data_IF_265963682428
#
_entry.id   IF_265963682428
#
_cell.length_a   1.000
_cell.length_b   1.000
_cell.length_c   1.000
_cell.angle_alpha   90.00
_cell.angle_beta   90.00
_cell.angle_gamma   90.00
#
_symmetry.space_group_name_H-M   'P 1'
#
loop_
_entity.id
_entity.type
_entity.pdbx_description
1 polymer ?
#
# COMPACT_ATOMS: atom_id res chain seq x y z
N UNK A 1 -1.50 26.39 -8.35
CA UNK A 1 0.26 26.66 -8.41
C UNK A 1 0.58 27.95 -8.11
N UNK A 2 -0.71 28.69 -7.79
CA UNK A 2 -0.13 30.53 -7.45
C UNK A 2 0.77 30.99 -6.35
N UNK A 3 0.61 29.79 -5.43
CA UNK A 3 1.38 29.86 -4.49
C UNK A 3 3.36 29.94 -4.29
N UNK A 4 3.50 29.36 -5.86
CA UNK A 4 4.82 29.08 -6.46
C UNK A 4 5.57 30.56 -6.47
N UNK A 5 4.81 31.28 -6.63
CA UNK A 5 5.25 32.59 -6.54
C UNK A 5 5.64 33.61 -5.12
N UNK A 6 4.79 33.03 -4.26
CA UNK A 6 5.01 33.31 -2.71
C UNK A 6 6.36 32.76 -2.03
N UNK A 7 7.36 32.11 -3.10
CA UNK A 7 8.15 30.95 -2.78
C UNK A 7 9.59 31.01 -2.80
N UNK A 8 10.08 32.45 -2.57
CA UNK A 8 11.40 32.81 -3.18
C UNK A 8 12.21 31.86 -3.89
N UNK A 9 12.47 30.98 -2.73
CA UNK A 9 13.41 29.28 -3.06
C UNK A 9 12.85 28.89 -4.79
N UNK A 10 11.74 28.78 -4.91
CA UNK A 10 11.31 28.39 -6.54
C UNK A 10 11.42 29.40 -7.27
N UNK A 11 11.00 31.02 -7.03
CA UNK A 11 11.35 31.80 -8.72
C UNK A 11 12.44 31.49 -9.09
N UNK A 12 13.68 31.07 -8.71
CA UNK A 12 14.99 30.83 -10.21
C UNK A 12 14.31 29.87 -11.37
N UNK A 13 13.24 28.96 -10.51
CA UNK A 13 12.66 28.23 -11.67
C UNK A 13 11.42 28.12 -12.45
N UNK A 14 11.04 29.02 -12.12
CA UNK A 14 9.90 29.58 -12.93
C UNK A 14 10.48 30.37 -14.01
N UNK A 15 9.49 29.52 -15.19
CA UNK A 15 10.00 30.17 -16.83
C UNK A 15 8.70 30.31 -17.71
N UNK A 16 8.74 31.31 -18.07
CA UNK A 16 7.32 31.62 -19.13
C UNK A 16 6.13 31.56 -17.90
N UNK A 17 5.77 32.05 -16.99
CA UNK A 17 4.54 31.64 -16.19
C UNK A 17 4.65 30.26 -15.82
N UNK A 18 5.41 29.25 -15.74
CA UNK A 18 5.31 28.37 -14.87
C UNK A 18 6.58 27.57 -14.52
N UNK A 19 6.53 26.66 -13.61
CA UNK A 19 7.46 26.01 -12.73
C UNK A 19 8.20 25.45 -13.51
N UNK A 20 9.73 25.26 -14.28
CA UNK A 20 10.32 24.19 -14.55
C UNK A 20 10.66 23.13 -13.97
N UNK A 21 9.76 22.00 -14.47
CA UNK A 21 10.72 20.46 -13.52
C UNK A 21 11.89 19.77 -13.99
N UNK A 22 12.51 20.31 -15.35
CA UNK A 22 13.24 19.68 -16.08
C UNK A 22 14.80 19.58 -15.36
N UNK A 23 15.03 20.04 -14.19
CA UNK A 23 16.29 19.74 -13.34
C UNK A 23 15.84 18.97 -12.13
N UNK A 24 16.75 18.74 -11.34
CA UNK A 24 16.96 17.58 -10.22
C UNK A 24 16.71 18.55 -8.47
N UNK A 25 17.71 19.96 -8.77
CA UNK A 25 17.24 20.98 -8.24
C UNK A 25 16.03 21.39 -8.04
N UNK A 26 15.16 21.87 -9.61
CA UNK A 26 14.07 22.18 -9.36
C UNK A 26 13.13 21.66 -8.96
N UNK A 27 13.02 20.31 -9.16
CA UNK A 27 12.28 19.17 -8.41
C UNK A 27 12.51 18.84 -6.89
N UNK A 28 13.80 19.35 -6.08
CA UNK A 28 13.82 19.41 -5.32
C UNK A 28 13.09 20.12 -4.45
N UNK A 29 13.88 21.55 -4.60
CA UNK A 29 13.17 22.48 -3.97
C UNK A 29 11.25 22.71 -4.00
N UNK A 30 10.67 22.62 -5.07
CA UNK A 30 9.11 22.04 -5.32
C UNK A 30 9.11 21.48 -4.09
N UNK A 31 9.53 20.13 -3.99
CA UNK A 31 9.68 19.31 -3.15
C UNK A 31 9.63 19.55 -1.56
N UNK A 32 10.80 20.31 -1.11
CA UNK A 32 10.81 21.17 -0.21
C UNK A 32 9.75 22.05 0.48
N UNK A 33 9.59 22.83 -0.32
CA UNK A 33 8.56 23.74 -0.71
C UNK A 33 6.99 23.26 -0.37
N UNK A 34 6.54 22.25 -1.29
CA UNK A 34 5.33 21.92 -1.13
C UNK A 34 5.15 21.10 0.62
N UNK A 35 6.53 20.41 1.31
CA UNK A 35 6.21 19.24 2.57
C UNK A 35 6.03 20.65 3.62
N UNK A 36 6.67 21.41 3.53
CA UNK A 36 6.92 22.64 4.38
C UNK A 36 5.45 23.32 4.58
N UNK A 37 4.78 23.90 3.26
CA UNK A 37 3.47 24.07 3.02
C UNK A 37 2.10 23.29 3.64
N UNK A 38 2.06 22.31 3.18
CA UNK A 38 1.12 21.42 2.79
C UNK A 38 1.50 19.93 4.39
N UNK A 39 2.34 20.15 5.11
CA UNK A 39 2.80 19.12 6.42
C UNK A 39 3.30 19.78 7.15
N UNK A 40 3.93 21.09 7.09
CA UNK A 40 5.01 21.83 7.79
C UNK A 40 6.18 20.61 7.62
N UNK A 41 6.63 20.04 6.99
CA UNK A 41 8.07 19.12 7.33
C UNK A 41 9.18 19.57 6.65
N UNK A 42 10.02 19.92 7.40
CA UNK A 42 11.69 20.41 6.75
C UNK A 42 12.17 19.32 6.56
N UNK A 43 12.47 19.35 5.16
CA UNK A 43 13.77 18.06 5.18
C UNK A 43 14.62 18.86 3.86
N UNK A 44 15.72 18.94 4.14
CA UNK A 44 16.90 18.38 3.12
C UNK A 44 16.98 17.50 2.08
N UNK A 45 16.98 17.88 0.79
CA UNK A 45 16.85 16.81 -0.29
C UNK A 45 18.39 17.13 -1.62
N UNK A 46 19.31 16.27 -1.66
CA UNK A 46 20.00 16.24 -2.31
C UNK A 46 19.64 15.50 -3.73
N UNK A 47 20.15 16.99 -4.60
CA UNK A 47 19.89 16.76 -6.06
C UNK A 47 20.38 15.24 -6.97
N UNK A 48 21.62 15.13 -6.34
CA UNK A 48 22.35 14.17 -6.51
C UNK A 48 21.64 12.43 -6.34
N UNK A 49 20.14 12.72 -5.14
CA UNK A 49 19.58 11.54 -4.53
C UNK A 49 18.09 11.11 -5.60
N UNK A 50 17.81 9.96 -5.71
CA UNK A 50 16.05 9.91 -5.77
C UNK A 50 15.37 11.06 -5.24
N UNK A 51 14.81 12.44 -5.47
CA UNK A 51 13.81 13.21 -5.26
C UNK A 51 12.39 12.67 -5.39
N UNK A 52 11.82 12.16 -3.77
CA UNK A 52 10.41 11.32 -3.67
C UNK A 52 9.23 12.54 -4.35
N UNK A 53 8.65 12.11 -5.29
CA UNK A 53 7.57 12.77 -5.64
C UNK A 53 6.34 13.00 -4.88
N UNK A 54 5.98 13.86 -3.73
CA UNK A 54 5.07 14.18 -2.70
C UNK A 54 3.71 13.36 -2.91
N UNK A 55 2.94 13.80 -4.02
CA UNK A 55 1.34 13.51 -4.12
C UNK A 55 1.53 11.74 -3.53
N UNK A 56 2.29 11.12 -4.60
CA UNK A 56 2.49 9.86 -4.67
C UNK A 56 2.72 9.14 -3.42
N UNK A 57 3.03 10.14 -2.68
CA UNK A 57 4.08 9.02 -0.85
C UNK A 57 3.00 9.39 -0.27
N UNK A 58 2.61 10.26 -0.25
CA UNK A 58 0.85 10.90 0.52
C UNK A 58 -0.36 10.05 0.22
N UNK A 59 -0.65 9.98 -0.94
CA UNK A 59 -1.78 8.49 -1.36
C UNK A 59 -1.12 7.68 -0.58
N UNK A 60 0.19 6.97 -1.10
CA UNK A 60 0.43 5.55 -0.29
C UNK A 60 0.18 5.77 1.22
N UNK A 61 0.55 6.24 2.11
CA UNK A 61 0.52 6.18 3.34
C UNK A 61 -1.34 6.54 3.88
N UNK A 62 -1.87 7.15 3.03
CA UNK A 62 -3.11 7.64 3.31
C UNK A 62 -4.01 6.18 3.16
N UNK A 63 -3.48 5.22 2.05
CA UNK A 63 -3.94 3.94 1.69
C UNK A 63 -3.56 3.02 2.34
N UNK A 64 -2.71 3.18 3.66
CA UNK A 64 -1.72 2.56 4.54
C UNK A 64 -2.78 3.24 5.60
N UNK A 65 -3.56 3.59 5.62
CA UNK A 65 -4.00 4.68 6.77
C UNK A 65 -5.57 3.31 6.81
N UNK A 66 -6.12 4.22 5.27
CA UNK A 66 -7.07 3.11 5.68
C UNK A 66 -7.40 1.48 6.01
N UNK A 67 -6.18 0.55 5.43
CA UNK A 67 -5.82 -0.62 6.06
C UNK A 67 -5.72 -1.04 7.50
N UNK A 68 -5.23 0.48 8.34
CA UNK A 68 -5.09 0.10 9.73
C UNK A 68 -6.58 0.69 10.51
N UNK A 69 -7.07 -0.63 11.33
CA UNK A 69 -8.28 -0.78 12.01
C UNK A 69 -8.28 0.57 13.01
N UNK A 70 -9.54 1.29 12.55
CA UNK A 70 -9.91 2.38 13.47
C UNK A 70 -9.57 2.29 15.42
N UNK A 71 -9.76 1.29 15.69
CA UNK A 71 -9.87 1.01 16.32
C UNK A 71 -8.64 0.74 17.69
N UNK A 72 -7.44 0.64 16.58
CA UNK A 72 -5.81 1.03 16.65
C UNK A 72 -5.56 2.37 17.56
N UNK A 73 -5.21 2.99 18.85
CA UNK A 73 -5.04 3.97 19.00
C UNK A 73 -3.49 4.30 18.16
N UNK A 74 -3.60 5.52 17.76
CA UNK A 74 -2.39 5.85 16.84
C UNK A 74 -0.89 5.56 17.63
N UNK A 75 -0.63 5.98 18.72
CA UNK A 75 0.55 5.55 19.32
C UNK A 75 0.73 3.96 20.08
N UNK A 76 0.21 2.96 19.32
CA UNK A 76 0.39 1.84 19.30
C UNK A 76 0.45 1.34 17.80
N UNK A 77 0.39 2.05 17.09
CA UNK A 77 0.92 2.05 15.68
C UNK A 77 1.93 1.64 15.22
N UNK A 78 3.04 1.05 14.59
CA UNK A 78 4.39 0.67 14.36
C UNK A 78 4.73 0.68 12.98
N UNK A 79 5.23 1.41 12.47
CA UNK A 79 5.60 1.55 10.87
C UNK A 79 6.97 1.15 10.54
N UNK A 80 6.65 0.02 9.64
CA UNK A 80 8.44 -0.15 9.02
C UNK A 80 8.40 0.13 7.69
N UNK A 81 8.99 1.19 7.66
CA UNK A 81 10.00 1.53 6.16
C UNK A 81 11.26 1.49 5.86
N UNK A 82 11.11 0.06 4.61
CA UNK A 82 11.67 -0.66 4.25
C UNK A 82 12.45 0.27 2.79
N UNK A 83 14.33 0.92 3.10
CA UNK A 83 14.80 0.99 2.15
C UNK A 83 14.37 2.88 2.24
N UNK A 84 14.30 3.41 3.15
CA UNK A 84 13.85 4.86 3.80
C UNK A 84 14.38 5.82 2.77
N UNK A 85 15.64 5.67 2.26
CA UNK A 85 16.65 6.70 1.47
C UNK A 85 16.63 8.13 2.31
N UNK A 86 17.35 9.01 2.18
CA UNK A 86 18.29 10.16 2.51
C UNK A 86 16.90 11.05 3.15
N UNK A 87 15.48 11.20 1.97
CA UNK A 87 14.58 11.85 2.47
C UNK A 87 13.80 11.70 3.98
N UNK A 88 13.51 9.83 4.07
CA UNK A 88 12.81 9.73 5.15
C UNK A 88 11.49 10.11 4.79
N UNK A 89 10.94 10.06 3.73
CA UNK A 89 9.53 10.71 3.20
C UNK A 89 8.18 10.38 4.07
N UNK A 90 8.25 8.41 4.35
CA UNK A 90 7.16 7.91 4.59
C UNK A 90 7.22 8.06 6.15
N UNK A 91 8.38 7.77 6.75
CA UNK A 91 7.89 8.37 8.27
C UNK A 91 7.89 9.07 8.39
N UNK A 92 8.13 10.35 8.19
CA UNK A 92 7.96 12.05 8.26
C UNK A 92 6.43 12.60 7.94
N UNK A 93 6.06 11.47 7.04
CA UNK A 93 4.36 12.09 6.58
C UNK A 93 3.55 11.24 7.51
N UNK A 94 3.46 10.05 7.69
CA UNK A 94 3.24 8.84 8.24
C UNK A 94 3.48 9.10 10.06
N UNK A 95 4.69 10.12 10.57
CA UNK A 95 4.22 10.34 12.48
C UNK A 95 3.50 11.76 12.08
N UNK A 96 3.53 12.47 10.79
CA UNK A 96 2.74 13.75 10.82
C UNK A 96 1.11 13.63 10.56
N UNK A 97 0.73 12.51 9.61
CA UNK A 97 -0.68 12.74 9.53
C UNK A 97 -1.37 12.09 10.56
N UNK A 98 -0.50 10.62 10.55
CA UNK A 98 -1.31 9.35 11.77
C UNK A 98 -1.14 9.73 13.55
N UNK A 99 0.57 10.09 13.32
CA UNK A 99 1.25 10.41 15.05
C UNK A 99 1.76 8.73 15.07
N UNK A 100 2.07 7.94 13.93
CA UNK A 100 2.09 6.67 14.41
C UNK A 100 3.86 6.67 14.52
N UNK A 101 4.34 5.47 14.91
CA UNK A 101 5.50 5.68 15.55
C UNK A 101 6.30 4.79 14.06
N UNK A 102 7.60 4.90 13.81
CA UNK A 102 7.62 4.61 12.72
C UNK A 102 9.33 4.32 12.82
N UNK A 103 9.37 3.17 11.70
CA UNK A 103 11.42 2.96 11.92
C UNK A 103 11.34 2.86 10.63
N UNK A 104 12.74 3.54 9.90
CA UNK A 104 12.86 3.75 8.90
C UNK A 104 14.54 2.71 8.73
N UNK A 105 14.35 1.92 7.73
CA UNK A 105 15.75 0.98 7.29
C UNK A 105 16.35 1.41 6.47
N UNK A 106 17.61 1.69 6.00
CA UNK A 106 18.26 1.55 4.97
C UNK A 106 19.71 0.62 5.00
N UNK A 107 20.66 -0.11 3.78
CA UNK A 107 21.43 -0.54 3.24
C UNK A 107 22.62 0.56 3.73
N UNK A 108 22.28 1.66 3.26
CA UNK A 108 23.23 2.78 3.12
C UNK A 108 23.41 3.90 4.15
N UNK A 109 24.56 3.42 5.01
CA UNK A 109 24.96 4.21 6.33
C UNK A 109 24.63 5.74 6.27
N UNK A 110 24.89 6.48 4.91
CA UNK A 110 25.20 7.75 4.84
C UNK A 110 23.52 8.23 4.94
N UNK A 111 22.83 7.11 3.37
CA UNK A 111 21.69 7.65 3.39
C UNK A 111 20.80 7.50 5.07
N UNK A 112 21.04 6.50 6.27
CA UNK A 112 20.82 6.80 7.11
C UNK A 112 20.78 7.77 8.12
N UNK A 113 22.31 8.34 7.73
CA UNK A 113 22.85 9.51 8.42
C UNK A 113 22.03 10.69 7.85
N UNK A 114 21.86 10.58 6.45
CA UNK A 114 21.21 12.16 6.26
C UNK A 114 19.19 11.89 6.68
N UNK A 115 19.02 10.55 6.39
CA UNK A 115 17.09 10.27 7.09
C UNK A 115 16.95 10.84 8.63
N UNK A 116 18.12 10.59 9.33
CA UNK A 116 18.36 11.27 10.86
C UNK A 116 18.50 12.54 10.79
N UNK A 117 19.56 13.39 10.22
CA UNK A 117 19.60 14.71 9.99
C UNK A 117 17.71 15.25 9.70
N UNK A 118 16.82 14.42 8.78
CA UNK A 118 15.68 15.31 8.16
C UNK A 118 14.85 15.16 9.95
N UNK A 119 14.87 14.10 10.21
CA UNK A 119 14.12 13.80 11.52
C UNK A 119 13.81 14.77 12.09
N UNK A 120 15.50 15.21 12.90
CA UNK A 120 16.52 16.03 13.84
C UNK A 120 15.81 17.56 13.25
N UNK A 121 15.14 18.20 11.90
CA UNK A 121 14.64 19.12 11.74
C UNK A 121 13.12 19.12 11.76
N UNK A 122 12.28 18.26 12.40
CA UNK A 122 11.01 17.91 12.84
C UNK A 122 10.65 17.64 14.25
N UNK A 123 11.21 18.68 15.03
CA UNK A 123 11.69 17.71 16.86
C UNK A 123 9.94 17.63 17.34
N UNK A 124 8.79 18.25 16.77
CA UNK A 124 7.41 17.77 17.19
C UNK A 124 7.43 16.81 17.10
N UNK A 125 7.91 15.40 15.97
CA UNK A 125 7.16 13.99 15.68
C UNK A 125 9.02 13.16 16.09
N UNK A 126 10.49 14.29 16.19
CA UNK A 126 11.36 13.56 16.22
C UNK A 126 11.17 12.12 17.04
N UNK A 127 10.62 11.91 18.14
CA UNK A 127 11.00 11.21 19.11
C UNK A 127 9.87 9.44 18.37
N UNK A 128 8.83 10.00 17.84
CA UNK A 128 8.01 8.81 17.32
C UNK A 128 8.92 8.39 15.98
N UNK A 129 9.74 8.64 15.27
CA UNK A 129 10.86 7.97 14.58
C UNK A 129 12.17 7.67 14.66
N UNK A 130 12.42 6.16 14.25
CA UNK A 130 13.48 5.98 13.99
C UNK A 130 14.33 5.16 12.81
N UNK A 131 15.71 5.47 12.84
CA UNK A 131 16.33 4.96 11.16
C UNK A 131 17.53 4.19 12.45
N UNK A 132 17.30 2.43 11.31
CA UNK A 132 18.61 1.89 11.47
C UNK A 132 19.40 1.52 10.49
N UNK A 133 20.41 1.80 10.09
CA UNK A 133 21.18 0.75 9.20
C UNK A 133 21.21 -0.69 9.46
N UNK A 134 21.16 -1.30 7.93
CA UNK A 134 20.89 -2.71 8.53
C UNK A 134 21.81 -3.46 7.53
N UNK A 135 21.69 -4.60 7.03
CA UNK A 135 23.05 -5.35 6.19
C UNK A 135 21.70 -5.97 4.92
N UNK A 136 22.31 -5.88 3.71
CA UNK A 136 21.27 -6.31 2.74
C UNK A 136 21.28 -8.03 2.82
N UNK A 137 21.54 -8.58 3.27
CA UNK A 137 21.19 -10.14 3.14
C UNK A 137 20.14 -10.40 4.61
N UNK A 138 19.87 -8.96 5.45
CA UNK A 138 18.83 -9.43 6.35
C UNK A 138 17.78 -9.56 6.05
N UNK A 139 16.75 -10.19 7.03
CA UNK A 139 15.26 -10.52 7.35
C UNK A 139 14.94 -9.34 7.24
N UNK A 140 14.37 -8.85 6.41
CA UNK A 140 13.25 -7.19 6.18
C UNK A 140 12.32 -7.09 7.66
N UNK A 141 12.26 -7.57 8.44
CA UNK A 141 10.91 -7.48 8.75
C UNK A 141 11.53 -7.49 10.64
N UNK A 142 12.95 -8.19 10.38
CA UNK A 142 13.74 -8.13 12.82
C UNK A 142 13.38 -7.25 13.32
N UNK A 143 12.52 -6.86 13.52
CA UNK A 143 12.30 -5.87 14.56
C UNK A 143 11.00 -5.92 15.21
N UNK A 144 11.17 -5.57 16.41
CA UNK A 144 10.27 -5.90 17.48
C UNK A 144 8.82 -4.60 16.88
N UNK A 145 7.54 -5.23 17.29
CA UNK A 145 6.38 -4.67 17.62
C UNK A 145 5.97 -3.98 16.65
N UNK A 146 6.21 -4.35 15.09
CA UNK A 146 5.51 -4.02 13.88
C UNK A 146 4.02 -3.97 13.75
N UNK A 147 3.39 -3.14 13.44
CA UNK A 147 2.13 -3.36 13.29
C UNK A 147 1.81 -3.49 11.83
N UNK A 148 2.80 -2.60 10.46
CA UNK A 148 2.71 -2.44 9.14
C UNK A 148 4.02 -2.03 8.50
N UNK A 149 4.19 -2.90 7.48
CA UNK A 149 5.38 -2.25 6.48
C UNK A 149 5.00 -1.57 5.60
N UNK A 150 5.56 -1.01 4.97
CA UNK A 150 5.98 -0.31 3.63
C UNK A 150 7.39 0.12 3.26
N UNK A 151 7.24 0.27 1.44
CA UNK A 151 7.89 -0.35 0.63
C UNK A 151 8.16 0.27 -0.58
N UNK A 152 9.15 1.24 -1.03
CA UNK A 152 9.17 1.76 -2.39
C UNK A 152 10.67 0.95 -3.19
N UNK A 153 10.76 -0.28 -3.60
CA UNK A 153 11.95 -1.25 -3.85
C UNK A 153 12.41 -0.57 -4.78
N UNK A 154 13.61 -1.04 -5.61
CA UNK A 154 14.35 -0.86 -6.23
C UNK A 154 13.95 -1.01 -7.77
N UNK A 155 13.63 -0.18 -8.41
CA UNK A 155 13.07 -0.92 -9.69
C UNK A 155 14.00 -1.47 -10.89
N UNK A 156 15.01 -1.61 -10.76
CA UNK A 156 15.79 -2.45 -12.03
C UNK A 156 16.70 -3.67 -11.17
N UNK A 157 17.03 -4.75 -12.55
CA UNK A 157 17.70 -5.92 -12.10
C UNK A 157 19.33 -5.90 -12.50
N UNK A 158 19.50 -4.30 -13.44
CA UNK A 158 21.02 -4.51 -13.95
C UNK A 158 20.98 -2.73 -14.18
N UNK A 159 22.11 -2.82 -13.95
CA UNK A 159 22.34 -1.21 -14.82
C UNK A 159 22.17 -1.25 -16.35
N UNK A 160 21.82 -2.29 -17.31
CA UNK A 160 21.86 -2.26 -18.49
C UNK A 160 20.25 -2.03 -18.57
N UNK A 161 19.22 -2.67 -18.12
CA UNK A 161 17.85 -2.38 -17.62
C UNK A 161 17.87 -0.89 -17.38
N UNK A 162 18.32 -0.34 -16.51
CA UNK A 162 18.43 1.20 -16.21
C UNK A 162 18.14 1.79 -17.54
N UNK A 163 19.02 1.35 -18.07
CA UNK A 163 19.82 2.76 -19.76
C UNK A 163 18.85 1.88 -20.77
N UNK A 164 18.76 1.05 -20.84
CA UNK A 164 17.43 0.53 -21.63
C UNK A 164 15.77 0.75 -21.53
N UNK A 165 15.70 1.34 -20.26
CA UNK A 165 14.62 1.86 -19.64
C UNK A 165 14.40 3.62 -20.28
N UNK A 166 15.51 3.91 -19.64
CA UNK A 166 15.77 5.62 -20.07
C UNK A 166 15.80 5.58 -21.45
N UNK A 167 16.63 5.19 -22.26
CA UNK A 167 16.63 5.09 -23.75
C UNK A 167 15.19 5.29 -24.67
N UNK A 168 14.47 4.56 -23.86
CA UNK A 168 13.01 4.16 -24.09
C UNK A 168 12.00 5.44 -24.22
N UNK A 169 12.80 5.93 -23.32
CA UNK A 169 11.60 7.70 -22.85
C UNK A 169 12.18 8.78 -24.13
N UNK A 170 11.14 8.78 -25.29
CA UNK A 170 11.73 9.53 -26.19
C UNK A 170 11.00 10.72 -26.25
N UNK A 171 10.11 11.47 -25.32
CA UNK A 171 9.44 12.62 -25.13
C UNK A 171 9.34 12.97 -23.35
N UNK A 172 10.27 14.23 -23.37
CA UNK A 172 10.03 15.27 -22.15
C UNK A 172 11.37 15.05 -21.68
N UNK A 173 11.28 16.31 -20.67
CA UNK A 173 12.69 16.38 -20.05
C UNK A 173 12.94 15.09 -18.85
N UNK A 174 13.81 14.74 -19.55
CA UNK A 174 14.41 13.18 -18.43
C UNK A 174 15.18 13.87 -17.55
N UNK A 175 14.16 14.23 -16.45
CA UNK A 175 14.91 14.53 -15.17
C UNK A 175 16.30 14.07 -14.93
N UNK A 176 17.51 14.02 -14.46
CA UNK A 176 19.02 13.36 -14.75
C UNK A 176 18.20 12.52 -13.53
N UNK A 177 18.34 11.13 -13.56
CA UNK A 177 17.88 10.23 -12.59
C UNK A 177 19.34 10.08 -11.72
N UNK A 178 20.08 10.90 -11.37
CA UNK A 178 20.94 10.93 -10.23
C UNK A 178 20.56 10.27 -9.18
N UNK A 179 20.08 8.83 -9.10
CA UNK A 179 19.78 8.19 -7.57
C UNK A 179 21.48 7.46 -7.72
N UNK A 180 21.50 7.08 -6.17
CA UNK A 180 22.92 6.15 -6.20
C UNK A 180 22.16 4.71 -6.64
N UNK A 181 22.77 4.10 -7.38
CA UNK A 181 23.00 2.97 -7.66
C UNK A 181 22.28 1.76 -6.83
N UNK A 182 22.50 1.49 -5.43
CA UNK A 182 21.49 1.01 -4.61
C UNK A 182 20.25 1.39 -4.47
N UNK A 183 19.74 2.51 -4.39
CA UNK A 183 18.56 2.74 -4.94
C UNK A 183 17.17 2.76 -6.10
N UNK A 184 18.21 1.97 -6.80
CA UNK A 184 17.45 1.88 -8.38
C UNK A 184 17.63 0.67 -8.83
N UNK A 185 18.98 -0.46 -8.40
CA UNK A 185 19.22 -1.71 -8.88
C UNK A 185 19.05 -2.37 -7.45
N UNK A 186 18.78 -3.62 -7.67
CA UNK A 186 18.55 -4.43 -7.01
C UNK A 186 18.63 -6.04 -7.37
N UNK A 187 18.88 -7.16 -7.22
CA UNK A 187 18.89 -8.55 -7.91
C UNK A 187 17.82 -9.23 -7.80
N UNK A 188 17.14 -9.25 -9.48
CA UNK A 188 15.88 -10.07 -9.69
C UNK A 188 14.96 -8.35 -9.67
N UNK A 189 15.31 -7.08 -9.84
CA UNK A 189 14.58 -6.31 -9.92
C UNK A 189 13.83 -6.04 -8.96
N UNK A 190 12.52 -5.25 -9.24
CA UNK A 190 11.96 -5.12 -8.64
C UNK A 190 10.71 -6.46 -8.03
N UNK A 191 10.47 -7.16 -8.95
CA UNK A 191 10.19 -8.67 -8.89
C UNK A 191 10.96 -9.04 -7.77
N UNK A 192 12.16 -9.58 -7.79
CA UNK A 192 12.52 -10.54 -7.11
C UNK A 192 12.82 -9.66 -5.66
N UNK A 193 13.07 -8.43 -5.19
CA UNK A 193 12.78 -8.01 -3.95
C UNK A 193 11.76 -8.32 -3.36
N UNK A 194 10.47 -8.01 -3.93
CA UNK A 194 9.27 -8.30 -3.69
C UNK A 194 8.82 -10.00 -3.08
N UNK A 195 9.45 -10.77 -4.15
CA UNK A 195 9.72 -12.04 -3.39
C UNK A 195 10.28 -12.42 -2.27
N UNK A 196 11.43 -12.04 -1.90
CA UNK A 196 12.00 -12.29 -1.04
C UNK A 196 11.55 -11.40 0.48
N UNK A 197 10.34 -10.17 0.14
CA UNK A 197 9.86 -9.54 1.15
C UNK A 197 8.50 -10.51 1.57
N UNK A 198 8.20 -11.22 0.18
CA UNK A 198 6.81 -12.26 0.51
C UNK A 198 7.36 -13.21 1.46
N UNK A 199 8.92 -13.70 1.43
CA UNK A 199 9.49 -14.83 1.92
C UNK A 199 9.39 -14.44 2.99
N UNK A 200 10.27 -13.45 3.30
CA UNK A 200 10.72 -13.50 4.89
C UNK A 200 9.11 -13.15 5.81
N UNK A 201 8.17 -12.49 5.08
CA UNK A 201 7.02 -11.71 5.65
C UNK A 201 5.96 -13.40 6.26
N UNK A 202 6.59 -14.54 6.08
CA UNK A 202 6.00 -16.12 6.61
C UNK A 202 6.78 -16.23 7.61
N UNK A 203 7.54 -15.46 7.73
CA UNK A 203 8.12 -15.84 9.54
C UNK A 203 7.32 -14.63 10.48
N UNK A 204 6.95 -13.85 10.14
CA UNK A 204 6.17 -12.33 10.72
C UNK A 204 4.62 -12.57 10.84
N UNK A 205 4.05 -13.32 10.91
CA UNK A 205 2.46 -13.13 10.94
C UNK A 205 2.19 -12.70 12.01
N UNK A 206 2.60 -11.97 12.60
CA UNK A 206 1.77 -11.44 13.77
C UNK A 206 1.93 -9.71 13.13
N UNK A 207 2.97 -9.85 12.16
CA UNK A 207 2.32 -8.15 11.41
C UNK A 207 1.11 -7.81 10.88
N UNK A 208 0.08 -7.08 11.24
CA UNK A 208 -1.08 -7.03 10.42
C UNK A 208 -0.84 -6.63 8.80
N UNK A 209 0.12 -5.86 8.72
CA UNK A 209 -0.09 -5.88 6.51
C UNK A 209 1.19 -5.89 6.55
N UNK A 210 1.51 -6.10 5.38
CA UNK A 210 2.87 -6.07 4.76
C UNK A 210 2.28 -5.14 3.23
N UNK A 211 3.12 -4.14 2.95
CA UNK A 211 2.92 -3.64 1.70
C UNK A 211 3.65 -3.15 0.57
N UNK A 212 3.74 -2.86 -0.18
CA UNK A 212 4.72 -2.15 -1.10
C UNK A 212 3.91 -1.63 -2.32
N UNK A 213 4.37 -0.01 -2.64
CA UNK A 213 4.37 0.41 -4.10
C UNK A 213 5.46 -0.58 -5.05
N UNK A 214 4.38 -0.89 -6.14
CA UNK A 214 5.03 -1.47 -7.38
C UNK A 214 4.65 -0.18 -8.68
N UNK A 215 5.89 -0.31 -9.06
CA UNK A 215 6.29 0.78 -10.81
C UNK A 215 5.55 -0.03 -11.73
N UNK A 216 5.88 -1.32 -12.27
CA UNK A 216 5.52 -2.18 -12.83
C UNK A 216 4.65 -2.97 -13.07
N UNK A 217 3.32 -2.63 -13.99
CA UNK A 217 1.90 -3.62 -14.06
C UNK A 217 2.36 -5.51 -14.45
N UNK A 218 3.43 -5.85 -14.74
CA UNK A 218 3.78 -7.10 -15.00
C UNK A 218 4.10 -7.71 -13.08
N UNK A 219 5.29 -7.40 -12.88
CA UNK A 219 5.47 -7.00 -11.52
C UNK A 219 4.51 -7.42 -10.33
N UNK A 220 3.31 -6.33 -10.47
CA UNK A 220 2.23 -6.70 -9.65
C UNK A 220 1.34 -7.89 -10.50
N UNK A 221 0.85 -7.85 -11.39
CA UNK A 221 0.41 -9.21 -12.00
C UNK A 221 1.25 -10.53 -11.09
N UNK A 222 2.21 -11.00 -11.71
CA UNK A 222 3.40 -12.15 -10.75
C UNK A 222 3.43 -12.08 -9.17
N UNK A 223 3.19 -10.79 -8.97
CA UNK A 223 3.49 -10.63 -7.26
C UNK A 223 2.12 -11.31 -7.08
N UNK A 224 0.78 -10.70 -7.40
CA UNK A 224 -0.42 -11.22 -7.25
C UNK A 224 -0.86 -12.59 -7.55
N UNK A 225 -0.46 -13.35 -8.47
CA UNK A 225 -0.04 -14.64 -8.78
C UNK A 225 0.77 -15.64 -8.01
N UNK A 226 1.56 -15.17 -7.31
CA UNK A 226 2.41 -15.62 -6.10
C UNK A 226 1.52 -16.28 -4.70
N UNK A 227 1.13 -14.66 -4.70
CA UNK A 227 0.22 -14.54 -3.40
C UNK A 227 -0.64 -15.67 -3.13
N UNK A 228 -1.82 -15.86 -4.46
CA UNK A 228 -2.86 -16.60 -4.52
C UNK A 228 -2.10 -18.01 -4.58
N UNK A 229 -0.96 -18.28 -4.67
CA UNK A 229 -1.12 -19.80 -5.25
C UNK A 229 -0.19 -20.25 -3.70
N UNK A 230 0.60 -19.21 -2.61
CA UNK A 230 0.73 -19.50 -1.61
C UNK A 230 -0.76 -19.19 -0.47
N UNK A 231 -1.47 -18.93 -0.79
CA UNK A 231 -2.94 -18.44 -0.10
C UNK A 231 -3.02 -17.65 0.74
N UNK A 232 -2.40 -16.66 0.62
CA UNK A 232 -1.69 -15.50 1.06
C UNK A 232 -2.97 -13.91 0.60
N UNK A 233 -3.81 -13.90 1.50
CA UNK A 233 -4.80 -12.85 1.33
C UNK A 233 -3.96 -10.92 1.18
N UNK A 234 -4.52 -10.66 -0.04
CA UNK A 234 -4.19 -9.51 -0.59
C UNK A 234 -5.11 -8.72 -1.03
N UNK A 235 -5.27 -7.00 -0.94
CA UNK A 235 -5.64 -6.47 -1.82
C UNK A 235 -4.41 -5.69 -2.92
N UNK A 236 -4.89 -4.82 -4.05
CA UNK A 236 -4.27 -3.73 -4.82
C UNK A 236 -5.06 -2.75 -5.18
N UNK A 237 -4.63 -1.48 -5.11
CA UNK A 237 -5.03 -0.33 -5.65
C UNK A 237 -3.91 0.26 -6.88
N UNK A 238 -4.55 0.76 -7.70
CA UNK A 238 -3.59 1.51 -8.41
C UNK A 238 -3.73 3.58 -7.87
N UNK A 239 -3.04 4.06 -8.14
CA UNK A 239 -3.07 5.31 -8.31
C UNK A 239 -2.50 6.46 -9.49
N UNK A 240 -2.76 7.32 -9.95
CA UNK A 240 -2.09 8.09 -10.97
C UNK A 240 -2.23 9.18 -11.13
N UNK A 241 -1.09 10.30 -9.82
CA UNK A 241 -1.25 11.55 -9.88
C UNK A 241 -0.30 11.86 -11.17
N UNK A 242 -0.59 12.48 -12.40
CA UNK A 242 -0.06 13.14 -13.12
C UNK A 242 -0.24 11.62 -14.67
N UNK A 243 0.79 11.84 -15.24
CA UNK A 243 0.52 10.62 -15.74
C UNK A 243 1.39 9.61 -15.80
N UNK A 244 2.35 9.01 -14.44
CA UNK A 244 2.72 8.13 -13.94
C UNK A 244 2.07 7.15 -13.07
N UNK A 245 1.65 6.10 -13.46
CA UNK A 245 0.70 5.15 -12.82
C UNK A 245 1.41 4.57 -11.83
N UNK A 246 1.29 4.30 -10.82
CA UNK A 246 1.82 2.96 -9.95
C UNK A 246 0.77 2.34 -9.06
N UNK A 247 1.09 1.25 -8.47
CA UNK A 247 0.51 0.41 -7.99
C UNK A 247 0.59 0.24 -6.48
N UNK A 248 0.01 -0.33 -5.23
CA UNK A 248 -0.17 -0.25 -4.22
C UNK A 248 -0.14 -1.76 -3.64
N UNK A 249 0.27 -2.66 -3.25
CA UNK A 249 -0.11 -3.84 -2.93
C UNK A 249 0.06 -4.08 -1.67
N UNK A 250 -0.72 -4.50 -0.96
CA UNK A 250 -0.82 -5.26 0.94
C UNK A 250 -1.08 -6.56 0.80
N UNK A 251 -0.29 -7.21 1.57
CA UNK A 251 -0.62 -8.57 1.77
C UNK A 251 -0.77 -9.15 3.78
N UNK A 252 -1.33 -9.96 3.86
CA UNK A 252 -1.24 -10.26 5.10
C UNK A 252 -1.93 -12.19 5.68
N UNK A 253 -1.55 -12.60 6.56
CA UNK A 253 -1.47 -14.37 6.92
C UNK A 253 -3.03 -14.04 7.86
N UNK A 254 -3.17 -12.31 7.97
CA UNK A 254 -4.72 -12.74 9.50
C UNK A 254 -5.68 -12.47 9.09
N UNK A 255 -6.85 -13.13 8.55
CA UNK A 255 -8.11 -12.98 7.88
C UNK A 255 -8.47 -11.67 8.16
N UNK A 256 -8.19 -11.23 9.33
CA UNK A 256 -9.12 -9.87 9.79
C UNK A 256 -8.09 -8.67 9.47
N UNK A 257 -7.45 -8.15 9.08
CA UNK A 257 -6.40 -7.45 8.81
C UNK A 257 -6.94 -6.33 8.44
N UNK A 258 -8.02 -5.92 7.28
CA UNK A 258 -8.87 -5.50 6.63
C UNK A 258 -9.89 -5.53 5.81
N UNK A 259 -9.94 -7.94 6.41
CA UNK A 259 -11.38 -7.98 5.97
C UNK A 259 -12.17 -7.62 6.94
N UNK A 260 -13.08 -7.11 6.95
CA UNK A 260 -14.37 -6.82 7.97
C UNK A 260 -14.47 -7.85 8.42
N UNK A 261 -14.02 -7.62 9.31
CA UNK A 261 -14.55 -9.44 10.27
C UNK A 261 -15.66 -9.16 11.42
N UNK A 262 -16.76 -9.79 10.88
CA UNK A 262 -17.68 -8.99 12.16
C UNK A 262 -17.83 -10.81 13.28
N UNK A 263 -17.63 -10.54 14.20
CA UNK A 263 -17.75 -11.26 15.63
C UNK A 263 -19.39 -11.75 15.61
N UNK A 264 -19.66 -12.74 15.73
CA UNK A 264 -20.91 -13.52 15.92
C UNK A 264 -21.07 -14.67 15.88
N UNK A 265 -22.53 -15.64 16.08
CA UNK A 265 -22.45 -16.82 16.51
C UNK A 265 -23.15 -17.40 14.87
N UNK A 266 -22.37 -18.23 14.08
CA UNK A 266 -22.19 -18.32 13.21
C UNK A 266 -22.79 -19.93 12.90
N UNK A 267 -23.86 -20.66 13.40
CA UNK A 267 -24.32 -21.99 13.30
C UNK A 267 -23.84 -22.42 11.47
N UNK A 268 -22.57 -22.77 11.39
CA UNK A 268 -22.08 -23.23 10.01
C UNK A 268 -23.24 -24.49 9.35
N UNK A 269 -24.05 -24.80 10.01
CA UNK A 269 -25.15 -25.44 9.45
C UNK A 269 -26.60 -24.65 8.87
N UNK A 270 -26.79 -23.53 9.65
CA UNK A 270 -27.36 -22.42 9.37
C UNK A 270 -26.99 -21.58 8.48
N UNK A 271 -25.81 -21.05 8.36
CA UNK A 271 -25.48 -20.34 7.41
C UNK A 271 -25.24 -21.15 5.91
N UNK A 272 -24.90 -22.68 5.92
CA UNK A 272 -25.34 -22.96 4.56
C UNK A 272 -26.43 -23.15 4.39
N UNK A 273 -27.25 -23.53 4.89
CA UNK A 273 -28.91 -23.55 4.58
C UNK A 273 -29.57 -22.29 4.01
N UNK A 274 -28.65 -21.19 4.48
CA UNK A 274 -28.89 -20.14 3.69
C UNK A 274 -28.37 -19.50 2.63
N UNK A 275 -27.34 -20.16 2.20
CA UNK A 275 -26.89 -20.07 0.98
C UNK A 275 -27.19 -20.59 0.24
N UNK A 276 -27.88 -22.20 0.68
CA UNK A 276 -28.13 -23.17 -0.33
C UNK A 276 -30.05 -22.26 -1.12
N UNK A 277 -30.25 -21.69 0.08
CA UNK A 277 -31.97 -21.53 0.06
C UNK A 277 -31.79 -19.83 -1.40
N UNK A 278 -30.64 -19.31 -1.03
CA UNK A 278 -30.54 -18.19 -1.65
C UNK A 278 -29.49 -18.33 -3.12
N UNK A 279 -29.25 -19.32 -3.48
CA UNK A 279 -28.25 -19.61 -4.74
C UNK A 279 -27.17 -19.15 -4.42
N UNK A 280 -26.75 -18.93 -3.34
CA UNK A 280 -25.19 -18.55 -3.31
C UNK A 280 -24.17 -19.37 -3.71
N UNK A 281 -23.31 -19.40 -4.39
CA UNK A 281 -22.07 -20.35 -4.62
C UNK A 281 -21.20 -20.53 -3.06
N UNK A 282 -20.82 -21.95 -3.02
CA UNK A 282 -20.08 -21.80 -1.78
C UNK A 282 -18.88 -22.93 -1.52
N UNK A 283 -17.97 -23.30 -0.95
CA UNK A 283 -17.40 -24.51 -0.94
C UNK A 283 -17.10 -24.02 0.81
N UNK A 284 -16.95 -25.85 1.14
CA UNK A 284 -16.37 -26.11 2.68
C UNK A 284 -15.17 -26.09 2.76
N UNK A 285 -14.05 -25.62 3.41
CA UNK A 285 -12.59 -25.43 3.40
C UNK A 285 -12.46 -25.99 5.38
N UNK A 286 -11.67 -27.11 5.52
CA UNK A 286 -11.74 -27.59 7.13
C UNK A 286 -12.99 -27.56 7.74
N UNK A 287 -13.08 -26.81 9.07
CA UNK A 287 -14.21 -26.61 9.92
C UNK A 287 -14.86 -24.90 9.37
N UNK A 288 -14.76 -24.22 8.32
CA UNK A 288 -15.44 -22.94 7.69
C UNK A 288 -16.03 -23.33 6.53
N UNK A 289 -16.99 -22.34 6.12
CA UNK A 289 -17.40 -22.09 5.06
C UNK A 289 -16.88 -20.73 4.02
N UNK A 290 -16.95 -20.73 2.73
CA UNK A 290 -16.37 -19.76 2.28
C UNK A 290 -17.53 -19.73 0.95
N UNK A 291 -18.32 -18.65 1.14
CA UNK A 291 -19.13 -18.00 0.27
C UNK A 291 -18.46 -17.44 -0.84
N UNK A 292 -19.27 -17.16 -2.10
CA UNK A 292 -18.73 -17.32 -3.47
C UNK A 292 -18.95 -16.44 -4.44
N UNK A 293 -19.94 -15.50 -3.81
CA UNK A 293 -20.70 -14.47 -4.64
C UNK A 293 -20.26 -13.83 -5.95
N UNK A 294 -21.20 -13.92 -6.67
CA UNK A 294 -20.66 -12.61 -7.97
C UNK A 294 -21.24 -11.33 -8.36
N UNK A 295 -20.59 -10.79 -6.90
CA UNK A 295 -21.26 -9.35 -6.50
C UNK A 295 -22.67 -9.64 -5.66
N UNK A 296 -23.86 -8.50 -5.66
CA UNK A 296 -24.45 -8.17 -4.86
C UNK A 296 -25.88 -9.50 -5.27
N UNK A 297 -25.56 -10.62 -5.42
CA UNK A 297 -26.61 -11.52 -6.19
C UNK A 297 -28.07 -11.43 -5.42
N UNK A 298 -27.89 -11.74 -3.82
CA UNK A 298 -29.01 -11.59 -2.58
C UNK A 298 -29.60 -10.50 -3.36
N UNK A 299 -29.53 -9.17 -3.14
CA UNK A 299 -29.77 -7.91 -3.30
C UNK A 299 -31.13 -8.11 -4.35
N UNK A 300 -32.16 -7.23 -3.78
CA UNK A 300 -33.58 -7.10 -4.41
C UNK A 300 -33.69 -6.41 -6.42
N UNK A 301 -31.87 -5.84 -6.50
CA UNK A 301 -31.91 -5.16 -7.33
C UNK A 301 -31.38 -6.02 -8.29
N UNK A 302 -30.40 -6.61 -7.70
CA UNK A 302 -29.73 -7.89 -8.86
C UNK A 302 -30.93 -9.02 -8.99
N UNK A 303 -32.17 -9.13 -8.61
CA UNK A 303 -33.01 -10.25 -8.87
C UNK A 303 -33.89 -9.60 -9.81
N UNK A 304 -34.62 -8.48 -9.80
CA UNK A 304 -35.03 -8.09 -10.24
C UNK A 304 -34.00 -7.57 -12.11
N UNK A 305 -32.90 -7.25 -12.08
CA UNK A 305 -32.14 -6.81 -13.34
C UNK A 305 -32.02 -8.01 -14.38
N UNK A 306 -31.48 -9.68 -13.61
CA UNK A 306 -31.65 -10.85 -14.18
C UNK A 306 -33.02 -10.98 -14.52
N UNK A 307 -34.34 -10.86 -14.13
CA UNK A 307 -35.68 -11.23 -14.93
C UNK A 307 -35.62 -10.16 -15.96
N UNK A 308 -35.17 -8.94 -16.19
CA UNK A 308 -35.16 -8.45 -17.56
C UNK A 308 -33.80 -8.71 -18.61
N UNK A 309 -32.96 -9.84 -18.02
CA UNK A 309 -32.48 -10.51 -19.45
C UNK A 309 -31.28 -9.34 -19.19
N UNK A 310 -30.95 -8.54 -18.84
CA UNK A 310 -29.96 -7.57 -18.67
C UNK A 310 -28.76 -8.19 -18.51
N UNK A 311 -27.71 -8.00 -19.37
CA UNK A 311 -26.60 -8.74 -19.13
C UNK A 311 -25.44 -7.78 -18.54
N UNK A 312 -26.02 -8.66 -17.02
CA UNK A 312 -25.10 -8.03 -15.89
C UNK A 312 -23.62 -8.72 -15.91
N UNK A 313 -22.51 -8.24 -16.84
CA UNK A 313 -20.92 -9.15 -16.82
C UNK A 313 -20.42 -8.64 -15.72
N UNK A 314 -20.05 -9.82 -14.37
CA UNK A 314 -19.84 -9.21 -13.24
C UNK A 314 -18.32 -10.22 -13.48
N UNK A 315 -17.47 -9.42 -13.56
CA UNK A 315 -16.02 -9.67 -13.81
C UNK A 315 -14.87 -9.63 -12.66
N UNK A 316 -15.94 -9.88 -11.18
CA UNK A 316 -15.13 -10.14 -9.77
C UNK A 316 -16.47 -10.95 -9.00
N UNK A 317 -15.03 -11.89 -8.26
CA UNK A 317 -14.96 -13.11 -7.50
C UNK A 317 -14.90 -12.47 -5.93
N UNK A 318 -16.63 -12.47 -5.26
CA UNK A 318 -15.97 -12.19 -3.56
C UNK A 318 -15.80 -13.51 -3.35
N UNK A 319 -14.98 -13.55 -2.06
CA UNK A 319 -15.08 -14.55 -1.23
C UNK A 319 -15.33 -14.21 0.57
N UNK A 320 -15.87 -14.87 1.15
CA UNK A 320 -16.53 -14.31 2.47
C UNK A 320 -16.70 -15.73 3.32
N UNK A 321 -15.47 -15.25 4.05
CA UNK A 321 -15.23 -16.94 5.20
C UNK A 321 -16.13 -16.97 6.26
N UNK A 322 -16.89 -17.71 6.67
CA UNK A 322 -17.60 -18.47 7.77
C UNK A 322 -16.74 -19.04 8.45
N UNK A 323 -16.43 -18.78 10.44
CA UNK A 323 -16.34 -19.09 11.18
C UNK A 323 -17.01 -19.49 12.19
N UNK A 324 -17.45 -20.69 13.09
CA UNK A 324 -18.24 -20.38 13.93
C UNK A 324 -18.90 -18.71 14.73
N UNK A 325 -17.59 -18.74 14.79
CA UNK A 325 -17.85 -16.77 15.76
C UNK A 325 -17.28 -15.70 14.69
N UNK A 326 -17.20 -16.13 13.22
CA UNK A 326 -16.61 -15.27 12.70
C UNK A 326 -17.27 -15.00 11.11
N UNK A 327 -17.24 -13.71 10.77
CA UNK A 327 -17.59 -13.41 9.22
C UNK A 327 -16.77 -12.67 8.71
N UNK A 328 -15.87 -13.47 8.26
CA UNK A 328 -14.69 -12.40 7.61
C UNK A 328 -14.49 -12.35 5.78
N UNK A 329 -14.38 -11.00 5.29
CA UNK A 329 -14.07 -10.64 3.83
C UNK A 329 -13.27 -11.12 3.02
N UNK A 330 -12.76 -12.75 3.24
CA UNK A 330 -11.55 -13.05 2.37
C UNK A 330 -11.31 -12.33 1.02
N UNK A 331 -11.98 -11.74 0.04
CA UNK A 331 -11.36 -11.39 -1.04
C UNK A 331 -13.18 -10.31 -1.71
N UNK A 332 -12.74 -9.32 -2.10
CA UNK A 332 -13.30 -8.25 -3.00
C UNK A 332 -12.86 -6.55 -2.89
N UNK A 333 -13.29 -6.03 -3.76
CA UNK A 333 -13.20 -4.46 -3.70
C UNK A 333 -13.97 -3.52 -3.56
N UNK A 334 -15.28 -3.98 -3.67
CA UNK A 334 -16.10 -3.20 -3.29
C UNK A 334 -17.32 -3.70 -1.74
N UNK A 335 -16.78 -2.59 -0.69
CA UNK A 335 -17.18 -2.47 0.25
C UNK A 335 -18.81 -2.49 0.44
N UNK A 336 -19.29 -2.05 -0.41
CA UNK A 336 -21.06 -1.63 -0.04
C UNK A 336 -21.95 -3.14 -0.39
N UNK A 337 -20.69 -4.47 -0.79
CA UNK A 337 -21.23 -5.18 -1.43
C UNK A 337 -20.97 -6.72 0.05
N UNK A 338 -20.02 -6.33 0.36
CA UNK A 338 -19.28 -6.97 1.73
C UNK A 338 -20.66 -6.04 3.06
N UNK A 339 -21.16 -5.12 3.29
CA UNK A 339 -21.95 -4.22 4.20
C UNK A 339 -23.27 -5.22 3.49
N UNK A 340 -23.65 -5.15 2.79
CA UNK A 340 -24.99 -5.74 2.24
C UNK A 340 -25.00 -7.32 2.18
N UNK A 341 -24.10 -7.73 2.16
CA UNK A 341 -23.74 -9.46 2.33
C UNK A 341 -23.68 -9.42 3.88
N UNK A 342 -23.46 -8.92 4.19
CA UNK A 342 -23.02 -8.84 6.13
C UNK A 342 -24.39 -8.71 6.74
N UNK A 343 -25.63 -8.15 6.45
CA UNK A 343 -26.61 -7.28 6.76
C UNK A 343 -27.32 -8.19 6.29
N UNK A 344 -27.40 -8.91 5.11
CA UNK A 344 -28.23 -9.89 4.82
C UNK A 344 -28.17 -11.02 5.16
N UNK A 345 -27.14 -11.53 5.95
CA UNK A 345 -26.97 -13.01 6.31
C UNK A 345 -27.14 -12.95 7.49
N UNK A 346 -26.72 -11.92 8.60
CA UNK A 346 -27.23 -11.82 9.91
C UNK A 346 -28.85 -11.62 9.99
N UNK A 347 -29.44 -10.93 8.79
CA UNK A 347 -30.92 -11.15 9.07
C UNK A 347 -31.93 -12.78 8.80
N UNK A 348 -31.21 -13.39 7.86
CA UNK A 348 -31.66 -14.87 7.23
C UNK A 348 -31.48 -15.56 8.88
N UNK A 349 -30.32 -15.57 8.85
CA UNK A 349 -30.04 -16.42 10.49
C UNK A 349 -30.64 -15.90 11.27
N UNK A 350 -31.30 -14.82 11.53
CA UNK A 350 -32.46 -14.67 12.74
C UNK A 350 -33.40 -15.39 12.46
N UNK A 351 -34.57 -15.33 10.82
CA UNK A 351 -35.01 -15.56 10.69
C UNK A 351 -35.22 -17.69 10.49
N UNK A 352 -34.46 -17.99 10.39
CA UNK A 352 -34.33 -19.75 10.74
C UNK A 352 -33.79 -20.43 11.96
N UNK A 353 -33.49 -19.13 12.85
CA UNK A 353 -33.67 -19.66 14.48
C UNK A 353 -34.64 -19.64 14.86
#
# INVERSE_FOLDING_TARGET
MEWIHEISELNPFVKNGAFDFSTAEANCEFTKASLLRDYGLKVELDPARLCPRVPIRVAYVEWIGELIPETLEPKTVTGLDVGTGTSCIYPLLAAKIYGWNMIGSDIDDKAAETAQKNIERNPEIEKLITVKHVSPQRDFFDFPNITFTMCNPPFYASFEEMETSLSNKTSGPAGELKAAQTELITTGGELGFLQRMIGDSKRHKDILWFTSMVGKKDTMEKVCAQLKEEEIYHTVVSRRPGKTKRWFIAWTFTPTAKHECVSGDYSLGAVEKVLINNDVPYKKVNTSIVALPKGDIWSRRYKRARLRKDTVEHQQQYEFLFTEKTLVWKQGTDKTVWDSFGSWIARNLKENK
#
